data_IF_741225817968
#
_entry.id   IF_741225817968
#
_cell.length_a   1.000
_cell.length_b   1.000
_cell.length_c   1.000
_cell.angle_alpha   90.00
_cell.angle_beta   90.00
_cell.angle_gamma   90.00
#
_symmetry.space_group_name_H-M   'P 1'
#
loop_
_entity.id
_entity.type
_entity.pdbx_description
1 polymer ?
#
# COMPACT_ATOMS: atom_id res chain seq x y z
N UNK A 1 29.71 9.76 10.34
CA UNK A 1 28.11 10.60 11.03
C UNK A 1 27.04 10.01 10.20
N UNK A 2 27.03 8.92 10.12
CA UNK A 2 26.33 8.20 8.56
C UNK A 2 25.03 8.48 8.71
N UNK A 3 24.42 8.72 7.80
CA UNK A 3 22.64 9.09 7.41
C UNK A 3 21.41 8.34 8.22
N UNK A 4 21.95 7.08 8.48
CA UNK A 4 21.52 6.15 9.02
C UNK A 4 21.22 6.79 11.10
N UNK A 5 21.66 7.40 11.35
CA UNK A 5 22.04 7.82 13.06
C UNK A 5 21.21 8.60 13.07
N UNK A 6 21.36 9.64 11.95
CA UNK A 6 20.22 11.12 11.89
C UNK A 6 18.83 10.77 12.02
N UNK A 7 18.31 9.44 11.17
CA UNK A 7 17.25 9.41 10.84
C UNK A 7 16.59 8.68 12.02
N UNK A 8 17.31 7.60 12.26
CA UNK A 8 17.29 6.99 13.89
C UNK A 8 16.82 7.77 14.96
N UNK A 9 17.75 9.09 15.81
CA UNK A 9 17.60 10.14 16.28
C UNK A 9 16.19 11.24 16.22
N UNK A 10 16.01 10.93 14.60
CA UNK A 10 14.64 11.97 13.95
C UNK A 10 13.48 10.94 15.04
N UNK A 11 13.51 9.96 14.54
CA UNK A 11 12.47 8.84 14.43
C UNK A 11 12.42 9.05 16.38
N UNK A 12 13.35 8.98 16.64
CA UNK A 12 13.48 8.72 18.75
C UNK A 12 12.52 9.93 18.86
N UNK A 13 12.51 10.93 18.00
CA UNK A 13 11.62 12.58 18.90
C UNK A 13 9.94 12.48 18.89
N UNK A 14 9.80 11.25 17.72
CA UNK A 14 8.38 11.81 17.81
C UNK A 14 7.50 10.17 18.32
N UNK A 15 7.91 9.74 19.62
CA UNK A 15 7.69 8.08 19.87
C UNK A 15 5.51 8.59 19.70
N UNK A 16 5.12 7.28 19.52
CA UNK A 16 3.60 7.50 19.17
C UNK A 16 2.86 8.01 17.62
N UNK A 17 3.99 8.34 16.77
CA UNK A 17 3.63 8.52 15.01
C UNK A 17 3.82 7.50 14.70
N UNK A 18 3.78 7.48 13.48
CA UNK A 18 3.45 6.88 12.08
C UNK A 18 4.76 7.43 11.07
N UNK A 19 5.60 7.16 10.58
CA UNK A 19 6.68 7.90 9.70
C UNK A 19 5.93 7.28 8.28
N UNK A 20 5.74 8.80 7.50
CA UNK A 20 4.66 8.48 6.06
C UNK A 20 6.18 9.19 5.64
N UNK A 21 7.16 7.68 4.97
CA UNK A 21 7.95 7.89 3.92
C UNK A 21 7.78 9.00 2.55
N UNK A 22 6.91 8.68 1.92
CA UNK A 22 6.09 9.66 0.96
C UNK A 22 6.03 11.13 1.27
N UNK A 23 5.89 11.25 2.55
CA UNK A 23 5.75 12.77 2.43
C UNK A 23 6.34 13.29 3.21
N UNK A 24 7.77 12.55 3.70
CA UNK A 24 9.15 12.80 5.14
C UNK A 24 8.43 13.72 5.97
N UNK A 25 7.43 13.07 6.35
CA UNK A 25 6.42 13.59 7.76
C UNK A 25 6.10 12.10 8.60
N UNK A 26 5.22 12.85 10.19
CA UNK A 26 5.08 12.28 11.10
C UNK A 26 3.23 12.41 10.61
N UNK A 27 2.84 10.98 11.51
CA UNK A 27 1.45 11.32 11.31
C UNK A 27 0.89 10.30 12.18
N UNK A 28 -0.11 11.30 13.01
CA UNK A 28 -1.00 10.75 14.08
C UNK A 28 -2.00 9.39 14.17
N UNK A 29 -2.08 8.32 15.16
CA UNK A 29 -2.82 7.25 14.60
C UNK A 29 -4.18 7.65 14.47
N UNK A 30 -4.90 6.69 13.63
CA UNK A 30 -5.98 6.35 12.91
C UNK A 30 -6.24 7.71 11.79
N UNK A 31 -5.16 8.08 11.20
CA UNK A 31 -5.47 9.49 10.21
C UNK A 31 -4.22 8.52 8.92
N UNK A 32 -4.94 8.66 8.14
CA UNK A 32 -4.61 8.48 6.46
C UNK A 32 -3.58 9.19 5.87
N UNK A 33 -3.07 8.86 4.79
CA UNK A 33 -2.45 9.90 3.75
C UNK A 33 -2.09 9.05 2.82
N UNK A 34 -2.11 10.21 1.19
CA UNK A 34 -2.28 9.72 -0.04
C UNK A 34 -0.70 9.31 -0.13
N UNK A 35 -0.16 7.82 -1.27
CA UNK A 35 0.94 7.24 -1.28
C UNK A 35 1.41 7.93 -2.73
N UNK A 36 0.88 9.19 -3.64
CA UNK A 36 0.99 10.03 -4.31
C UNK A 36 3.13 10.07 -4.21
N UNK A 37 3.65 9.16 -5.27
CA UNK A 37 3.26 8.90 -6.45
C UNK A 37 2.87 7.54 -6.85
N UNK A 38 2.35 6.34 -6.00
CA UNK A 38 1.83 5.46 -6.09
C UNK A 38 0.27 5.48 -5.71
N UNK A 39 -0.77 4.94 -6.83
CA UNK A 39 -2.12 4.82 -6.17
C UNK A 39 -2.28 3.83 -5.09
N UNK A 40 -2.29 4.60 -3.59
CA UNK A 40 -2.64 4.15 -2.43
C UNK A 40 -2.79 4.85 -1.94
N UNK A 41 -3.11 4.18 -0.28
CA UNK A 41 -3.48 5.18 0.84
C UNK A 41 -3.15 4.53 2.18
N UNK A 42 -2.31 5.16 3.00
CA UNK A 42 -1.79 4.43 4.10
C UNK A 42 -2.55 5.18 5.39
N UNK A 43 -2.71 4.27 6.31
CA UNK A 43 -3.45 4.73 7.72
C UNK A 43 -2.56 4.31 8.51
N UNK A 44 -1.84 5.18 9.36
CA UNK A 44 -1.49 4.72 10.88
C UNK A 44 -2.51 3.75 11.45
N UNK A 45 -2.30 2.86 12.36
CA UNK A 45 -3.16 2.26 12.79
C UNK A 45 -2.07 1.45 14.04
N UNK A 46 -3.14 1.61 15.66
CA UNK A 46 -2.43 0.59 16.57
C UNK A 46 -2.39 -0.86 16.82
N UNK A 47 -1.48 -1.32 16.86
CA UNK A 47 -1.85 -2.59 16.86
C UNK A 47 -2.55 -2.85 18.48
N UNK A 48 -3.34 -3.98 18.04
CA UNK A 48 -3.90 -4.27 18.86
C UNK A 48 -3.38 -5.44 19.91
N UNK A 49 -2.74 -6.24 19.30
CA UNK A 49 -2.35 -7.04 20.36
C UNK A 49 -1.41 -6.42 21.55
N UNK A 50 -0.37 -5.22 20.84
CA UNK A 50 0.65 -4.26 21.36
C UNK A 50 0.44 -3.10 21.25
N UNK A 51 -0.11 -2.31 22.15
CA UNK A 51 -0.59 -0.78 21.61
C UNK A 51 0.83 -0.05 21.48
N UNK A 52 1.92 -0.17 22.07
CA UNK A 52 3.35 0.32 22.03
C UNK A 52 3.44 0.19 20.78
N UNK A 53 2.88 -0.74 19.83
CA UNK A 53 3.34 -0.64 18.12
C UNK A 53 2.65 0.10 17.56
N UNK A 54 2.99 0.57 16.28
CA UNK A 54 2.38 1.08 15.24
C UNK A 54 2.47 0.81 13.89
N UNK A 55 1.68 0.48 13.21
CA UNK A 55 1.31 -0.52 12.12
C UNK A 55 1.46 0.92 10.74
N UNK A 56 1.90 1.06 9.99
CA UNK A 56 1.46 1.23 8.61
C UNK A 56 0.17 0.44 7.80
N UNK A 57 -1.22 0.64 7.97
CA UNK A 57 -1.45 0.04 6.75
C UNK A 57 -1.99 0.63 5.31
N UNK A 58 -1.73 -0.20 4.79
CA UNK A 58 -1.08 0.31 3.34
C UNK A 58 -2.15 -0.28 2.07
N UNK A 59 -3.39 0.54 1.72
CA UNK A 59 -4.01 0.25 1.09
C UNK A 59 -3.82 0.29 -0.74
N UNK A 60 -3.89 -0.34 -1.75
CA UNK A 60 -3.61 0.03 -2.58
C UNK A 60 -4.54 -0.89 -3.79
N UNK A 61 -4.04 -1.06 -5.26
CA UNK A 61 -5.13 -1.05 -6.09
C UNK A 61 -4.60 -2.84 -6.10
N UNK A 62 -3.78 -3.61 -5.41
CA UNK A 62 -3.78 -5.09 -5.51
C UNK A 62 -2.95 -5.48 -6.14
N UNK A 63 -2.63 -6.63 -7.05
CA UNK A 63 -1.69 -7.06 -7.38
C UNK A 63 -2.51 -7.08 -9.15
N UNK A 64 -1.39 -7.15 -10.25
CA UNK A 64 -1.93 -7.05 -11.58
C UNK A 64 -2.40 -7.96 -12.06
N UNK A 65 -3.52 -8.36 -13.02
CA UNK A 65 -4.37 -9.54 -13.13
C UNK A 65 -3.14 -10.39 -14.23
N UNK A 66 -2.87 -11.76 -14.22
CA UNK A 66 -2.39 -12.49 -14.69
C UNK A 66 -2.66 -12.76 -16.20
N UNK A 67 -4.33 -12.44 -16.58
CA UNK A 67 -4.99 -12.04 -18.13
C UNK A 67 -4.79 -11.10 -18.82
N UNK A 68 -3.66 -9.96 -18.01
CA UNK A 68 -2.81 -9.34 -18.53
C UNK A 68 -1.98 -9.85 -19.88
N UNK A 69 -0.97 -11.25 -19.47
CA UNK A 69 -0.04 -11.28 -19.80
C UNK A 69 -0.42 -12.48 -21.50
N UNK A 70 -1.89 -12.68 -21.44
CA UNK A 70 -2.23 -13.46 -22.34
C UNK A 70 -2.94 -12.92 -23.68
N UNK A 71 -2.95 -11.99 -23.40
CA UNK A 71 -3.43 -10.09 -24.43
C UNK A 71 -5.18 -10.27 -24.25
N UNK A 72 -5.83 -11.30 -23.31
CA UNK A 72 -7.05 -11.21 -23.77
C UNK A 72 -8.19 -10.17 -22.57
N UNK A 73 -7.28 -9.62 -21.81
CA UNK A 73 -7.41 -8.48 -21.02
C UNK A 73 -6.45 -7.51 -21.44
N UNK A 74 -6.86 -5.67 -21.74
CA UNK A 74 -5.87 -4.86 -21.62
C UNK A 74 -5.85 -4.04 -20.79
N UNK A 75 -4.94 -2.90 -20.44
CA UNK A 75 -5.30 -1.80 -19.89
C UNK A 75 -6.04 -0.73 -20.49
N UNK A 76 -7.07 0.04 -19.82
CA UNK A 76 -8.05 0.68 -20.66
C UNK A 76 -7.04 2.42 -19.98
N UNK A 77 -6.14 2.71 -21.12
CA UNK A 77 -5.50 3.80 -20.63
C UNK A 77 -6.43 5.30 -20.64
N UNK A 78 -7.90 5.29 -21.58
CA UNK A 78 -8.12 5.90 -21.92
C UNK A 78 -9.34 6.26 -20.54
N UNK A 79 -9.51 5.51 -19.49
CA UNK A 79 -10.81 5.35 -18.59
C UNK A 79 -9.79 5.00 -17.39
N UNK A 80 -8.34 5.05 -17.31
CA UNK A 80 -7.84 5.02 -15.92
C UNK A 80 -6.96 6.77 -15.73
N UNK A 81 -7.20 7.05 -15.08
CA UNK A 81 -6.79 8.23 -14.33
C UNK A 81 -5.71 8.02 -13.67
N UNK A 82 -4.65 8.11 -14.08
CA UNK A 82 -3.47 7.73 -12.86
C UNK A 82 -3.16 9.02 -12.31
N UNK A 83 -3.56 10.09 -12.13
CA UNK A 83 -3.81 11.10 -11.76
C UNK A 83 -4.20 11.65 -10.32
N UNK A 84 -5.57 10.80 -10.70
CA UNK A 84 -6.40 10.89 -9.34
C UNK A 84 -6.16 10.17 -7.93
N UNK A 85 -6.90 10.38 -7.68
CA UNK A 85 -6.84 10.02 -5.99
C UNK A 85 -7.33 8.89 -5.45
N UNK A 86 -6.16 8.17 -4.82
CA UNK A 86 -7.08 6.64 -4.84
C UNK A 86 -8.44 6.47 -4.35
N UNK A 87 -9.08 5.63 -4.13
CA UNK A 87 -9.11 4.01 -4.83
C UNK A 87 -9.47 4.45 -6.63
N UNK A 88 -9.71 6.01 -7.39
CA UNK A 88 -9.70 6.14 -8.70
C UNK A 88 -8.66 6.01 -9.58
N UNK A 89 -7.59 6.08 -8.43
CA UNK A 89 -6.07 6.14 -10.08
C UNK A 89 -5.58 4.93 -9.72
N UNK A 90 -6.93 3.65 -9.69
CA UNK A 90 -6.41 2.02 -9.78
C UNK A 90 -6.53 2.08 -11.51
N UNK A 91 -6.00 0.98 -12.09
CA UNK A 91 -6.18 0.45 -13.54
C UNK A 91 -7.06 -0.01 -13.57
N UNK A 92 -7.90 0.69 -14.87
CA UNK A 92 -9.54 -0.25 -15.33
C UNK A 92 -9.04 -0.88 -16.35
N UNK A 93 -9.31 -2.57 -16.73
CA UNK A 93 -9.21 -3.21 -17.26
C UNK A 93 -10.63 -3.54 -18.47
N UNK A 94 -10.47 -3.59 -20.15
CA UNK A 94 -11.01 -3.98 -20.78
C UNK A 94 -10.82 -5.18 -20.98
N UNK A 95 -12.17 -6.80 -21.08
CA UNK A 95 -11.71 -7.94 -21.82
C UNK A 95 -12.19 -7.89 -22.81
N UNK A 96 -12.13 -8.98 -23.76
CA UNK A 96 -12.67 -9.70 -24.93
C UNK A 96 -13.66 -10.09 -24.27
N UNK A 97 -15.33 -10.27 -24.88
CA UNK A 97 -16.26 -10.58 -24.88
C UNK A 97 -16.18 -12.32 -23.96
N UNK A 98 -16.21 -12.37 -23.45
CA UNK A 98 -16.15 -13.83 -22.13
C UNK A 98 -14.90 -14.15 -21.68
N UNK A 99 -14.01 -13.07 -21.43
CA UNK A 99 -12.56 -13.17 -20.87
C UNK A 99 -13.23 -12.59 -19.42
N UNK A 100 -12.04 -13.23 -18.47
CA UNK A 100 -12.97 -12.65 -16.99
C UNK A 100 -10.83 -12.16 -16.49
N UNK A 101 -11.17 -10.91 -15.80
CA UNK A 101 -9.63 -11.32 -14.87
C UNK A 101 -9.15 -12.21 -14.20
N UNK A 102 -8.70 -12.92 -14.32
CA UNK A 102 -7.81 -14.12 -13.29
C UNK A 102 -6.68 -13.09 -12.67
N UNK A 103 -6.62 -12.89 -10.85
CA UNK A 103 -5.76 -12.46 -10.19
C UNK A 103 -5.02 -13.67 -9.83
N UNK A 104 -3.17 -12.96 -9.47
CA UNK A 104 -2.64 -14.22 -8.83
C UNK A 104 -3.04 -14.62 -7.29
N UNK A 105 -2.93 -15.78 -7.09
CA UNK A 105 -3.45 -16.15 -5.05
C UNK A 105 -2.44 -15.45 -4.85
N UNK A 106 -3.12 -14.91 -3.72
CA UNK A 106 -2.11 -13.65 -2.93
C UNK A 106 -1.54 -15.14 -2.05
N UNK A 107 -0.79 -15.88 -1.81
CA UNK A 107 -0.14 -16.22 -0.25
C UNK A 107 -0.52 -15.52 0.69
N UNK A 108 -1.53 -15.44 1.62
CA UNK A 108 -1.58 -14.52 3.02
C UNK A 108 -0.31 -15.46 3.53
N UNK A 109 0.29 -14.86 4.26
CA UNK A 109 1.27 -15.22 5.60
C UNK A 109 0.74 -15.83 6.63
N UNK A 110 1.26 -17.37 6.29
CA UNK A 110 0.67 -17.93 7.37
C UNK A 110 1.55 -17.64 8.51
N UNK A 111 2.46 -16.76 8.83
CA UNK A 111 3.18 -16.63 10.10
C UNK A 111 2.83 -16.71 10.93
N UNK A 112 1.84 -17.30 11.70
CA UNK A 112 1.04 -17.48 13.10
C UNK A 112 1.69 -19.10 13.45
N UNK A 113 2.91 -19.09 13.07
CA UNK A 113 3.31 -19.79 14.41
C UNK A 113 5.41 -20.30 14.18
N UNK A 114 6.15 -18.97 14.86
CA UNK A 114 7.27 -19.55 16.08
C UNK A 114 7.71 -18.70 16.81
N UNK A 115 6.86 -18.44 18.24
CA UNK A 115 7.46 -18.53 19.48
C UNK A 115 7.41 -19.68 19.80
N UNK A 116 8.69 -19.87 20.18
CA UNK A 116 9.85 -20.52 21.04
C UNK A 116 10.57 -20.00 21.41
#
# INVERSE_FOLDING_TARGET
>A
MDDESKMENYLKNFPGMCFASTRCATVEPGKSWDLTPFCGRSTCVQNEENPAKLLELVEDCGPLPLSLSNDKCKLDTEKTNKTAQFPFCCPIFTCEPGAKLEYPEVERDTNTNKQN
#
